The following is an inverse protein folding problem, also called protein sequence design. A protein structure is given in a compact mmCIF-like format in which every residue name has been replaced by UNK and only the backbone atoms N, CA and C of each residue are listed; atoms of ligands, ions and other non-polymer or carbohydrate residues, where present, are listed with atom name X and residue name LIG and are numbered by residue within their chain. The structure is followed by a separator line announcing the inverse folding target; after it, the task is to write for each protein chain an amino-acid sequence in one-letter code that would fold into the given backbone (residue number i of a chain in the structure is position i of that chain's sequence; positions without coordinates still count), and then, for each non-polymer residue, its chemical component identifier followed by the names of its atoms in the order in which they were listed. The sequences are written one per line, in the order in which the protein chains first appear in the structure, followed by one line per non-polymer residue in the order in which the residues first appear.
data_IF_669416891239
#
_entry.id   IF_669416891239
#
_cell.length_a   1.000
_cell.length_b   1.000
_cell.length_c   1.000
_cell.angle_alpha   90.00
_cell.angle_beta   90.00
_cell.angle_gamma   90.00
#
_symmetry.space_group_name_H-M   'P 1'
#
loop_
_entity.id
_entity.type
_entity.pdbx_description
1 polymer ?
#
# COMPACT_ATOMS: atom_id res chain seq x y z
N UNK A 1 -12.04 8.62 14.72
CA UNK A 1 -11.62 7.87 13.28
C UNK A 1 -10.89 7.29 13.72
N UNK A 2 -10.42 5.95 13.32
CA UNK A 2 -9.65 5.39 13.78
C UNK A 2 -7.88 4.98 12.96
N UNK A 3 -7.28 6.07 13.12
CA UNK A 3 -5.81 6.04 12.66
C UNK A 3 -5.51 4.53 13.19
N UNK A 4 -5.24 3.69 13.40
CA UNK A 4 -4.34 2.53 13.88
C UNK A 4 -3.19 2.51 14.42
N UNK A 5 -2.69 2.92 13.78
CA UNK A 5 -0.96 3.01 14.07
C UNK A 5 -0.07 4.05 12.66
N UNK A 6 0.96 5.18 13.44
CA UNK A 6 2.22 5.42 12.66
C UNK A 6 3.45 4.98 13.13
N UNK A 7 4.32 4.02 12.30
CA UNK A 7 5.47 3.50 13.01
C UNK A 7 6.63 4.22 12.35
N UNK A 8 7.16 4.34 12.84
CA UNK A 8 8.72 4.66 12.24
C UNK A 8 9.98 3.46 12.53
N UNK A 9 10.52 2.97 11.15
CA UNK A 9 11.12 2.09 10.91
C UNK A 9 12.17 2.44 9.95
N UNK A 10 13.71 2.33 10.44
CA UNK A 10 14.77 2.60 9.67
C UNK A 10 14.40 4.05 9.20
N UNK A 11 14.53 4.14 7.79
CA UNK A 11 14.46 5.20 7.16
C UNK A 11 12.91 5.91 6.23
N UNK A 12 11.99 4.63 6.74
CA UNK A 12 10.82 4.32 6.20
C UNK A 12 9.64 5.11 7.54
N UNK A 13 8.64 5.88 7.47
CA UNK A 13 7.56 6.11 8.44
C UNK A 13 6.36 5.46 8.01
N UNK A 14 5.53 4.28 8.38
CA UNK A 14 4.61 3.65 8.05
C UNK A 14 3.08 4.01 8.48
N UNK A 15 2.06 4.35 7.86
CA UNK A 15 0.79 4.51 8.55
C UNK A 15 -0.39 3.30 7.87
N UNK A 16 -1.00 3.02 8.89
CA UNK A 16 -2.21 2.29 8.51
C UNK A 16 -3.51 2.83 9.04
N UNK A 17 -4.50 2.79 8.37
CA UNK A 17 -5.66 3.82 8.92
C UNK A 17 -6.96 2.60 8.35
N UNK A 18 -7.86 2.22 9.55
CA UNK A 18 -9.07 1.33 9.28
C UNK A 18 -9.97 2.50 9.08
N UNK A 19 -10.37 2.21 7.71
CA UNK A 19 -11.92 2.68 7.03
C UNK A 19 -13.05 2.25 7.71
N UNK A 20 -13.50 2.81 9.06
CA UNK A 20 -14.78 2.49 9.40
C UNK A 20 -15.84 3.53 8.77
N UNK A 21 -17.23 2.28 8.19
CA UNK A 21 -18.38 3.15 7.80
C UNK A 21 -18.53 4.25 8.49
N UNK A 22 -18.86 5.24 8.22
CA UNK A 22 -19.56 6.46 9.25
C UNK A 22 -18.88 7.88 8.26
N UNK A 23 -19.52 8.74 8.94
CA UNK A 23 -19.50 10.00 8.49
C UNK A 23 -17.75 10.63 8.76
N UNK A 24 -17.26 10.88 8.33
CA UNK A 24 -16.22 12.17 8.48
C UNK A 24 -16.72 13.02 8.94
N UNK A 25 -16.21 13.35 10.26
CA UNK A 25 -16.42 14.59 11.06
C UNK A 25 -15.62 16.16 10.21
N UNK A 26 -16.50 16.51 9.50
CA UNK A 26 -15.73 17.57 8.65
C UNK A 26 -15.62 18.79 9.07
N UNK A 27 -16.27 18.78 10.09
CA UNK A 27 -16.12 20.03 11.51
C UNK A 27 -14.50 20.44 11.35
N UNK A 28 -13.69 19.80 11.47
CA UNK A 28 -12.44 19.99 11.87
C UNK A 28 -11.05 20.45 10.97
N UNK A 29 -11.44 20.26 9.92
CA UNK A 29 -10.45 21.13 9.06
C UNK A 29 -11.32 21.50 7.55
N UNK A 30 -10.19 22.67 7.08
CA UNK A 30 -10.83 22.74 5.48
C UNK A 30 -10.30 21.98 4.43
N UNK A 31 -9.47 21.87 4.62
CA UNK A 31 -8.49 20.55 3.86
C UNK A 31 -9.56 19.74 3.95
N UNK A 32 -9.83 18.81 4.98
CA UNK A 32 -10.46 17.86 4.40
C UNK A 32 -11.83 17.84 3.82
N UNK A 33 -12.64 18.98 4.05
CA UNK A 33 -13.89 19.26 3.53
C UNK A 33 -13.51 19.32 1.95
N UNK A 34 -12.07 20.75 1.80
CA UNK A 34 -12.16 20.21 0.65
C UNK A 34 -11.76 19.30 -0.31
N UNK A 35 -11.50 17.87 -0.20
CA UNK A 35 -11.27 16.96 -0.19
C UNK A 35 -12.54 16.11 -0.64
N UNK A 36 -13.01 16.05 0.74
CA UNK A 36 -14.74 15.56 0.22
C UNK A 36 -15.23 16.07 -1.06
N UNK A 37 -15.22 17.52 -1.26
CA UNK A 37 -16.02 18.04 -2.58
C UNK A 37 -15.17 17.68 -3.77
N UNK A 38 -14.28 16.89 -3.72
CA UNK A 38 -13.07 16.68 -4.74
C UNK A 38 -13.64 15.62 -5.05
N UNK A 39 -13.73 14.84 -3.63
CA UNK A 39 -13.83 13.18 -3.64
C UNK A 39 -15.61 13.33 -4.65
N UNK A 40 -16.36 13.40 -4.21
CA UNK A 40 -17.42 13.66 -5.05
C UNK A 40 -17.76 14.08 -6.04
N UNK A 41 -17.29 15.11 -6.41
CA UNK A 41 -16.53 15.47 -8.19
C UNK A 41 -16.04 14.50 -8.85
N UNK A 42 -15.67 13.92 -8.24
CA UNK A 42 -14.25 12.74 -9.41
C UNK A 42 -14.83 11.59 -9.50
N UNK A 43 -15.58 10.77 -7.80
CA UNK A 43 -15.93 9.16 -7.93
C UNK A 43 -17.25 9.09 -7.78
N UNK A 44 -18.11 8.74 -8.67
CA UNK A 44 -19.33 8.12 -8.36
C UNK A 44 -19.71 6.94 -7.24
N UNK A 45 -18.34 6.39 -7.05
CA UNK A 45 -18.34 5.17 -5.96
C UNK A 45 -18.29 5.80 -5.03
N UNK A 46 -19.05 5.35 -3.74
CA UNK A 46 -18.63 5.90 -2.16
C UNK A 46 -17.67 5.13 -1.61
N UNK A 47 -17.14 3.63 -2.12
CA UNK A 47 -15.77 3.60 -1.44
C UNK A 47 -14.95 3.93 -2.28
N UNK A 48 -14.82 4.53 -3.74
CA UNK A 48 -13.61 5.39 -4.08
C UNK A 48 -13.66 6.90 -3.36
N UNK A 49 -14.78 7.22 -2.75
CA UNK A 49 -14.71 8.57 -2.19
C UNK A 49 -13.76 8.15 -0.73
N UNK A 50 -14.40 7.64 -0.25
CA UNK A 50 -13.71 6.91 0.77
C UNK A 50 -12.04 6.98 1.40
N UNK A 51 -11.82 5.78 0.41
CA UNK A 51 -10.62 5.72 0.19
C UNK A 51 -9.83 7.14 -0.38
N UNK A 52 -9.91 7.89 -1.16
CA UNK A 52 -9.59 9.35 -1.32
C UNK A 52 -9.65 10.33 -0.22
N UNK A 53 -10.18 10.34 0.42
CA UNK A 53 -10.54 10.77 1.99
C UNK A 53 -9.81 10.59 2.96
N UNK A 54 -9.96 9.16 2.86
CA UNK A 54 -8.48 8.39 4.33
C UNK A 54 -7.35 8.16 4.24
N UNK A 55 -7.16 8.22 2.22
CA UNK A 55 -5.73 8.48 1.82
C UNK A 55 -5.27 9.95 2.78
N UNK A 56 -5.77 11.00 2.76
CA UNK A 56 -5.45 12.22 2.77
C UNK A 56 -4.66 13.08 4.13
N UNK A 57 -6.66 12.48 4.74
CA UNK A 57 -6.21 12.11 6.44
C UNK A 57 -5.55 11.45 6.77
N UNK A 58 -4.83 10.35 7.00
CA UNK A 58 -3.94 9.54 7.07
C UNK A 58 -2.54 10.19 6.87
N UNK A 59 -2.57 10.92 5.68
CA UNK A 59 -0.91 11.20 4.90
C UNK A 59 -0.69 12.83 5.68
N UNK A 60 -2.07 13.24 6.23
CA UNK A 60 -1.75 14.99 7.36
C UNK A 60 -1.34 14.49 8.33
N UNK A 61 -1.88 13.48 8.82
CA UNK A 61 -1.31 12.63 10.79
C UNK A 61 -0.25 12.41 10.19
N UNK A 62 0.45 11.55 9.09
CA UNK A 62 1.88 11.09 8.89
C UNK A 62 2.61 12.11 9.16
N UNK A 63 2.38 13.57 8.30
CA UNK A 63 2.90 14.59 8.12
C UNK A 63 2.96 15.74 9.42
N UNK A 64 2.58 15.10 10.27
CA UNK A 64 2.02 16.18 12.21
C UNK A 64 1.43 16.93 11.77
N UNK A 65 -0.15 17.13 10.77
CA UNK A 65 -0.85 18.62 10.63
C UNK A 65 -0.43 18.91 8.98
N UNK A 66 0.93 18.63 8.61
CA UNK A 66 1.47 19.66 7.40
C UNK A 66 0.45 18.85 6.03
N UNK A 67 0.14 19.67 4.95
CA UNK A 67 -0.80 19.39 3.82
C UNK A 67 0.29 19.47 2.76
N UNK A 68 0.34 18.28 2.24
CA UNK A 68 0.99 17.82 1.58
C UNK A 68 0.23 17.26 0.33
N UNK A 69 0.68 17.90 -0.88
CA UNK A 69 -0.26 17.43 -2.02
C UNK A 69 -0.11 16.32 -3.07
N UNK A 70 -0.52 15.02 -3.19
CA UNK A 70 -0.52 13.82 -3.60
C UNK A 70 -0.63 14.12 -5.30
N UNK A 71 0.02 13.83 -6.10
CA UNK A 71 0.17 13.87 -8.18
C UNK A 71 0.49 12.58 -7.90
N UNK A 72 0.25 12.18 -9.72
CA UNK A 72 0.62 10.92 -10.23
C UNK A 72 1.66 11.21 -11.05
N UNK A 73 2.81 10.62 -11.42
CA UNK A 73 3.84 10.55 -12.55
C UNK A 73 3.01 9.96 -14.02
N UNK A 74 3.45 9.83 -14.64
CA UNK A 74 3.51 8.82 -15.98
C UNK A 74 3.13 7.72 -16.24
N UNK A 75 3.95 7.17 -15.07
CA UNK A 75 3.50 5.50 -14.93
C UNK A 75 2.41 5.31 -13.72
N UNK A 76 1.89 6.07 -13.36
CA UNK A 76 0.62 6.03 -12.28
C UNK A 76 1.03 6.16 -10.70
N UNK A 77 2.67 5.93 -10.49
CA UNK A 77 3.06 6.37 -9.26
C UNK A 77 2.61 7.65 -8.35
N UNK A 78 2.19 7.17 -7.21
CA UNK A 78 1.88 8.29 -6.36
C UNK A 78 3.28 9.01 -6.11
N UNK A 79 3.10 10.52 -6.32
CA UNK A 79 4.40 11.60 -5.89
C UNK A 79 4.26 12.60 -4.94
N UNK A 80 4.93 13.27 -3.86
CA UNK A 80 4.17 14.36 -3.19
C UNK A 80 5.52 15.45 -3.83
N UNK A 81 4.55 16.92 -3.43
CA UNK A 81 5.69 17.95 -4.16
C UNK A 81 6.39 18.78 -2.95
N UNK A 82 7.14 17.24 -1.53
CA UNK A 82 7.73 17.86 -0.60
C UNK A 82 9.26 16.79 -0.87
N UNK A 83 9.03 16.28 -1.91
CA UNK A 83 10.46 15.07 -2.26
C UNK A 83 10.40 13.92 -1.40
N UNK A 84 9.20 13.50 -0.74
CA UNK A 84 9.71 12.02 0.36
C UNK A 84 8.74 11.25 -1.17
N UNK A 85 9.72 10.19 -1.34
CA UNK A 85 9.25 9.10 -2.20
C UNK A 85 7.66 8.44 -0.93
N UNK A 86 6.69 7.87 -1.83
CA UNK A 86 5.46 7.24 -1.11
C UNK A 86 5.24 6.54 -2.10
N UNK A 87 4.53 5.23 -0.93
CA UNK A 87 3.78 3.97 -1.57
C UNK A 87 2.55 4.21 -0.87
N UNK A 88 1.85 4.16 -1.80
CA UNK A 88 0.04 3.93 -1.03
C UNK A 88 -0.50 2.61 -1.44
N UNK A 89 -1.40 1.99 -0.33
CA UNK A 89 -2.12 0.34 -1.17
C UNK A 89 -3.73 1.11 -0.36
N UNK A 90 -4.48 0.32 -0.73
CA UNK A 90 -5.72 0.36 0.05
C UNK A 90 -6.68 -0.82 -0.51
N UNK A 91 -7.29 -1.09 0.54
CA UNK A 91 -8.39 -2.98 0.26
C UNK A 91 -9.65 -2.13 1.23
N UNK A 92 -10.52 -3.31 1.06
CA UNK A 92 -11.45 -2.92 2.24
C UNK A 92 -11.31 -2.93 3.46
N UNK A 93 -11.83 -1.67 3.56
CA UNK A 93 -11.14 -1.35 5.22
C UNK A 93 -10.49 -0.65 5.44
N UNK A 94 -9.46 -0.91 4.91
CA UNK A 94 -8.08 -0.43 5.28
C UNK A 94 -7.26 0.58 4.31
N UNK A 95 -6.04 1.09 4.42
CA UNK A 95 -5.31 2.09 4.15
C UNK A 95 -4.09 1.94 4.48
N UNK A 96 -3.10 1.96 3.70
CA UNK A 96 -1.39 1.75 4.31
C UNK A 96 -1.15 2.86 3.22
N UNK A 97 0.55 3.44 3.80
CA UNK A 97 1.07 4.60 2.88
C UNK A 97 2.47 4.13 4.10
N UNK A 98 3.39 4.09 3.02
CA UNK A 98 4.67 4.10 3.45
C UNK A 98 5.19 5.60 2.49
N UNK A 99 6.19 5.89 3.73
CA UNK A 99 7.33 7.29 3.31
C UNK A 99 8.76 7.66 3.58
N UNK A 100 9.49 7.50 2.56
CA UNK A 100 11.00 8.11 2.98
C UNK A 100 11.02 9.12 2.52
N UNK A 101 12.76 9.66 3.19
CA UNK A 101 13.04 11.32 2.69
C UNK A 101 14.40 10.55 1.22
N UNK A 102 14.71 8.96 1.82
CA UNK A 102 15.66 8.73 1.45
C UNK A 102 15.85 7.81 0.65
N UNK A 103 15.12 6.43 0.69
CA UNK A 103 14.62 5.71 0.32
C UNK A 103 13.82 5.38 -0.88
N UNK A 104 13.44 5.06 -2.11
CA UNK A 104 12.42 4.05 -2.45
C UNK A 104 11.50 2.62 -1.48
N UNK A 105 10.08 3.28 -1.76
CA UNK A 105 9.46 2.35 -0.83
C UNK A 105 7.87 2.01 -2.02
N UNK A 106 7.75 0.49 -1.62
CA UNK A 106 6.79 -0.03 -2.06
C UNK A 106 6.14 -0.56 -0.70
N UNK A 107 4.65 -0.61 -0.79
CA UNK A 107 3.79 -0.76 0.46
C UNK A 107 2.59 -1.48 -0.21
N UNK A 108 2.34 -2.75 0.20
CA UNK A 108 0.75 -3.67 0.13
C UNK A 108 0.06 -3.77 0.86
N UNK A 109 -1.15 -3.89 0.71
CA UNK A 109 -2.00 -4.51 1.73
C UNK A 109 -3.60 -5.13 1.53
N UNK A 110 -4.05 -6.15 1.66
CA UNK A 110 -5.04 -6.98 0.95
C UNK A 110 -5.77 -7.67 2.47
N UNK A 111 -6.93 -7.57 2.43
CA UNK A 111 -8.27 -7.99 3.41
C UNK A 111 -8.31 -9.30 3.15
N UNK A 112 -8.10 -10.37 4.62
CA UNK A 112 -7.98 -11.80 4.09
C UNK A 112 -9.67 -12.63 3.33
N UNK A 113 -9.04 -13.15 2.77
CA UNK A 113 -10.67 -13.22 1.51
C UNK A 113 -10.03 -14.61 0.60
N UNK A 114 -10.91 -15.63 0.77
CA UNK A 114 -11.05 -16.22 -0.99
C UNK A 114 -10.41 -15.84 -2.03
N UNK A 115 -10.96 -14.56 -2.34
CA UNK A 115 -10.45 -13.99 -3.95
C UNK A 115 -9.52 -14.07 -4.27
N UNK A 116 -8.18 -14.39 -3.95
CA UNK A 116 -6.87 -14.05 -4.14
C UNK A 116 -6.62 -15.74 -4.62
N UNK A 117 -7.29 -16.69 -3.86
CA UNK A 117 -7.61 -17.77 -4.97
C UNK A 117 -7.65 -18.26 -6.65
N UNK A 118 -8.44 -17.85 -6.81
CA UNK A 118 -9.27 -17.35 -7.77
C UNK A 118 -8.36 -16.65 -9.15
N UNK A 119 -6.96 -15.77 -8.63
CA UNK A 119 -6.63 -15.19 -9.80
C UNK A 119 -4.93 -15.96 -9.22
N UNK A 120 -5.03 -16.88 -8.29
CA UNK A 120 -3.51 -17.17 -8.14
C UNK A 120 -2.30 -17.45 -9.27
N UNK A 121 -3.14 -18.47 -10.38
CA UNK A 121 -2.90 -18.81 -11.69
C UNK A 121 -2.29 -17.56 -12.50
N UNK A 122 -2.27 -16.31 -12.17
CA UNK A 122 -1.93 -14.92 -12.69
C UNK A 122 -0.36 -14.81 -11.95
N UNK A 123 -0.01 -14.98 -10.63
CA UNK A 123 0.80 -14.59 -9.88
C UNK A 123 1.73 -15.32 -9.13
N UNK A 124 1.18 -16.17 -9.16
CA UNK A 124 2.14 -17.51 -8.50
C UNK A 124 2.88 -18.22 -9.59
N UNK A 125 3.95 -18.70 -8.99
CA UNK A 125 5.23 -18.94 -10.27
C UNK A 125 5.09 -20.84 -9.94
N UNK A 126 5.51 -21.48 -10.87
CA UNK A 126 5.52 -23.32 -10.82
C UNK A 126 6.66 -23.20 -9.69
N UNK A 127 7.69 -22.16 -9.62
CA UNK A 127 8.59 -22.37 -8.44
C UNK A 127 8.28 -22.18 -7.10
N UNK A 128 6.88 -21.65 -6.49
CA UNK A 128 6.46 -20.92 -5.73
C UNK A 128 5.31 -21.91 -5.05
N UNK A 129 5.30 -22.13 -3.74
CA UNK A 129 4.31 -22.74 -3.18
C UNK A 129 3.61 -21.89 -2.03
N UNK A 130 2.34 -21.84 -1.97
CA UNK A 130 1.67 -21.82 -0.49
C UNK A 130 0.35 -22.77 0.00
N UNK A 131 0.45 -23.04 0.96
CA UNK A 131 -0.35 -23.41 1.87
C UNK A 131 -1.76 -23.54 2.03
N UNK A 132 -1.68 -22.55 2.59
CA UNK A 132 -3.33 -21.41 2.87
C UNK A 132 -3.34 -20.28 2.24
N UNK A 133 -4.81 -19.84 2.20
CA UNK A 133 -4.86 -18.25 2.04
C UNK A 133 -3.96 -17.46 2.42
N UNK A 134 -3.71 -17.05 3.65
CA UNK A 134 -2.66 -16.24 4.23
C UNK A 134 -1.12 -16.30 3.69
N UNK A 135 -0.64 -17.61 3.31
CA UNK A 135 0.40 -17.83 2.46
C UNK A 135 0.45 -17.16 1.05
N UNK A 136 -0.97 -17.27 0.79
CA UNK A 136 -1.32 -16.87 -1.09
C UNK A 136 -1.07 -15.40 -0.98
N UNK A 137 -1.65 -15.30 -0.03
CA UNK A 137 -2.05 -13.20 0.24
C UNK A 137 -0.19 -12.70 0.44
N UNK A 138 0.38 -13.46 1.58
CA UNK A 138 1.88 -12.86 1.04
C UNK A 138 2.48 -13.27 -0.17
N UNK A 139 2.35 -14.05 -0.61
CA UNK A 139 3.09 -14.24 -2.33
C UNK A 139 2.14 -12.68 -2.93
N UNK A 140 0.68 -12.87 -3.08
CA UNK A 140 -0.16 -11.88 -3.71
C UNK A 140 0.90 -10.24 -3.30
N UNK A 141 0.70 -9.22 -1.72
CA UNK A 141 0.95 -8.33 -1.47
C UNK A 141 2.55 -8.04 -1.69
N UNK A 142 3.59 -9.36 -1.71
CA UNK A 142 5.10 -9.24 -1.60
C UNK A 142 5.12 -8.62 -3.23
N UNK A 143 4.46 -9.19 -4.01
CA UNK A 143 4.95 -9.19 -5.38
C UNK A 143 4.18 -7.58 -6.02
N UNK A 144 3.10 -7.03 -5.26
CA UNK A 144 2.44 -5.61 -5.63
C UNK A 144 3.42 -4.58 -4.96
N UNK A 145 3.86 -5.30 -3.75
CA UNK A 145 5.30 -3.91 -2.95
C UNK A 145 6.08 -3.72 -3.78
N UNK A 146 6.76 -5.13 -4.35
CA UNK A 146 8.09 -5.06 -5.67
C UNK A 146 7.39 -4.61 -6.83
N UNK A 147 6.48 -4.30 -7.66
CA UNK A 147 5.45 -3.77 -8.45
C UNK A 147 5.62 -2.13 -8.41
N UNK A 148 5.32 -1.91 -6.69
CA UNK A 148 5.10 -0.65 -6.67
C UNK A 148 6.85 0.00 -6.85
N UNK A 149 7.45 -0.76 -5.97
CA UNK A 149 9.04 0.02 -5.53
C UNK A 149 9.61 0.15 -6.70
N UNK A 150 9.92 -0.99 -8.14
CA UNK A 150 10.14 -0.69 -9.16
C UNK A 150 9.33 -0.43 -10.21
N UNK A 151 8.46 0.82 -10.15
CA UNK A 151 7.64 1.03 -10.79
C UNK A 151 7.99 1.71 -12.19
N UNK A 152 9.15 1.93 -12.54
CA UNK A 152 9.54 2.12 -13.96
C UNK A 152 9.63 1.11 -14.68
N UNK A 153 10.01 0.10 -13.98
CA UNK A 153 10.29 -1.29 -14.51
C UNK A 153 9.06 -2.13 -15.16
N UNK A 154 7.97 -1.72 -14.66
CA UNK A 154 6.72 -2.24 -15.21
C UNK A 154 6.66 -3.86 -15.10
N UNK A 155 7.00 -4.24 -14.35
CA UNK A 155 7.43 -6.02 -13.73
C UNK A 155 6.10 -6.72 -14.17
N UNK A 156 6.49 -7.82 -14.74
CA UNK A 156 5.37 -8.87 -15.19
C UNK A 156 5.56 -9.33 -13.52
N UNK A 157 4.60 -9.77 -13.02
CA UNK A 157 4.53 -10.58 -11.36
C UNK A 157 5.50 -12.20 -11.93
N UNK A 158 5.09 -12.62 -12.96
CA UNK A 158 5.74 -13.61 -13.11
C UNK A 158 7.80 -13.46 -12.94
N UNK A 159 8.32 -12.09 -13.47
CA UNK A 159 9.14 -11.56 -13.32
C UNK A 159 9.58 -11.36 -11.47
N UNK A 160 8.53 -11.50 -10.68
CA UNK A 160 9.03 -11.23 -9.36
C UNK A 160 8.90 -12.78 -8.97
N UNK A 161 10.15 -13.12 -7.89
CA UNK A 161 10.05 -14.64 -7.37
C UNK A 161 10.28 -13.82 -5.33
N UNK A 162 9.36 -14.63 -4.57
CA UNK A 162 8.86 -14.39 -3.23
C UNK A 162 9.42 -15.64 -2.50
N UNK A 163 10.53 -15.47 -1.91
CA UNK A 163 11.12 -16.63 -0.88
C UNK A 163 10.38 -16.54 0.58
N UNK A 164 9.58 -17.48 1.41
CA UNK A 164 9.01 -17.15 2.24
C UNK A 164 9.75 -18.46 3.29
N UNK A 165 10.28 -17.81 4.01
CA UNK A 165 11.29 -18.58 5.12
C UNK A 165 11.38 -18.35 6.58
N UNK A 166 12.69 -18.04 7.42
CA UNK A 166 13.01 -17.03 8.24
C UNK A 166 12.39 -15.71 8.30
N UNK A 167 13.02 -15.22 7.20
CA UNK A 167 12.50 -13.99 6.79
C UNK A 167 11.82 -14.12 5.27
N UNK A 168 10.98 -13.14 4.69
CA UNK A 168 10.11 -13.12 3.54
C UNK A 168 11.32 -11.96 2.97
N UNK A 169 11.42 -12.31 1.83
CA UNK A 169 12.18 -11.64 0.51
C UNK A 169 11.45 -11.79 -0.65
N UNK A 170 11.62 -10.93 -1.61
CA UNK A 170 11.26 -10.96 -2.98
C UNK A 170 12.60 -10.64 -4.23
N UNK A 171 12.20 -10.83 -5.51
CA UNK A 171 13.45 -11.03 -6.38
C UNK A 171 13.08 -10.59 -7.79
N UNK A 172 13.33 -9.49 -7.77
CA UNK A 172 13.17 -9.13 -9.57
C UNK A 172 14.46 -9.39 -10.00
N UNK A 173 13.75 -10.77 -11.10
CA UNK A 173 14.83 -11.60 -11.66
C UNK A 173 14.97 -11.39 -13.19
N UNK A 174 14.65 -10.04 -13.65
CA UNK A 174 15.59 -9.38 -14.77
C UNK A 174 16.71 -8.74 -14.02
N UNK A 175 16.81 -7.82 -13.40
CA UNK A 175 17.50 -7.51 -12.29
C UNK A 175 18.51 -8.06 -11.41
N UNK A 176 17.88 -9.09 -10.88
CA UNK A 176 18.51 -10.08 -9.46
C UNK A 176 18.78 -9.56 -8.93
N UNK A 177 17.91 -8.32 -8.50
CA UNK A 177 17.79 -7.90 -7.25
C UNK A 177 16.76 -8.04 -6.17
N UNK A 178 17.14 -8.86 -5.06
CA UNK A 178 16.69 -9.16 -4.34
C UNK A 178 16.41 -7.97 -2.57
N UNK A 179 14.99 -8.21 -2.22
CA UNK A 179 15.19 -7.14 -1.37
C UNK A 179 14.42 -8.17 -0.39
N UNK A 180 14.67 -7.52 1.26
CA UNK A 180 14.00 -7.69 2.05
C UNK A 180 12.37 -7.24 2.51
N UNK A 181 11.33 -8.14 2.89
CA UNK A 181 9.92 -7.93 2.96
C UNK A 181 9.48 -7.80 4.47
N UNK A 182 9.14 -6.94 5.00
CA UNK A 182 8.76 -6.67 6.13
C UNK A 182 7.29 -6.93 5.85
N UNK A 183 6.51 -8.28 6.62
CA UNK A 183 5.26 -9.35 6.48
C UNK A 183 4.62 -8.99 7.63
N UNK A 184 3.41 -8.48 7.86
CA UNK A 184 2.15 -8.92 9.02
C UNK A 184 0.73 -9.26 8.55
N UNK A 185 0.56 -10.12 9.24
CA UNK A 185 -0.26 -11.16 8.99
C UNK A 185 -1.61 -10.86 10.17
N UNK A 186 -2.57 -11.02 10.08
CA UNK A 186 -3.44 -11.18 11.23
C UNK A 186 -4.82 -11.67 10.32
N UNK A 187 -5.91 -11.68 11.22
CA UNK A 187 -6.96 -12.59 10.77
C UNK A 187 -7.56 -11.52 9.90
N UNK A 188 -7.50 -10.32 9.74
CA UNK A 188 -7.90 -9.23 9.08
C UNK A 188 -7.54 -8.77 7.55
N UNK A 189 -6.28 -8.83 7.45
CA UNK A 189 -5.32 -8.39 6.59
C UNK A 189 -3.68 -8.75 6.74
N UNK A 190 -3.53 -9.29 5.73
CA UNK A 190 -1.97 -8.84 4.92
C UNK A 190 -1.35 -7.74 4.66
N UNK A 191 -0.26 -7.49 5.16
CA UNK A 191 0.39 -5.85 4.80
C UNK A 191 1.95 -6.55 4.28
N UNK A 192 2.29 -5.83 3.55
CA UNK A 192 3.52 -5.76 3.04
C UNK A 192 4.44 -5.00 2.80
N UNK A 193 5.76 -4.40 2.68
CA UNK A 193 6.34 -3.09 2.60
C UNK A 193 8.11 -3.56 2.91
N UNK A 194 8.86 -2.89 1.63
CA UNK A 194 10.09 -2.77 1.76
C UNK A 194 10.23 -1.49 1.26
N UNK A 195 11.97 -1.21 1.30
CA UNK A 195 12.87 -0.35 0.75
C UNK A 195 13.91 -0.23 0.27
N UNK A 196 14.14 0.51 -0.55
CA UNK A 196 15.44 0.17 -1.29
C UNK A 196 16.49 1.71 -1.26
#
# INVERSE_FOLDING_TARGET
MPLLRIIKRDEATIGLWEMVDGEFDTCTNDYLRDAIREAEKRYKSNARRMEYICERALLKDMMNGRIVNIFHNEDGKPMLNNGLDISISHTRGYIAIILSETKNVGIDIEYVSDRVEKISSRFMREDESADDIISLLVHWCAKETLYKLFSSEHLDFMNIKVNIGETVSATNLLDSITVPLYVESTSNYVLTYSML
#
